data_IF_985392897804
#
_entry.id   IF_985392897804
#
_cell.length_a   1.000
_cell.length_b   1.000
_cell.length_c   1.000
_cell.angle_alpha   90.00
_cell.angle_beta   90.00
_cell.angle_gamma   90.00
#
_symmetry.space_group_name_H-M   'P 1'
#
loop_
_entity.id
_entity.type
_entity.pdbx_description
1 polymer ?
#
# COMPACT_ATOMS: atom_id res chain seq x y z
N UNK A 1 11.78 13.13 14.47
CA UNK A 1 12.76 14.09 14.75
C UNK A 1 14.27 13.39 15.27
N UNK A 2 15.03 13.34 14.32
CA UNK A 2 16.43 12.95 14.87
C UNK A 2 17.53 14.27 14.74
N UNK A 3 18.36 14.17 15.73
CA UNK A 3 19.10 15.43 15.73
C UNK A 3 20.58 15.43 15.37
N UNK A 4 20.74 16.41 14.40
CA UNK A 4 22.46 16.18 13.58
C UNK A 4 23.32 17.38 14.66
N UNK A 5 24.34 16.62 15.11
CA UNK A 5 25.96 17.67 15.66
C UNK A 5 26.77 18.10 14.82
N UNK A 6 26.69 19.71 13.96
CA UNK A 6 27.76 19.99 13.28
C UNK A 6 29.04 20.04 13.81
N UNK A 7 30.21 19.59 12.42
CA UNK A 7 31.26 20.23 12.60
C UNK A 7 31.75 19.73 11.22
N UNK A 8 32.48 20.70 10.43
CA UNK A 8 33.48 21.03 9.26
C UNK A 8 33.11 21.43 7.89
N UNK A 9 33.04 23.15 7.91
CA UNK A 9 33.86 23.64 6.85
C UNK A 9 33.76 23.34 5.52
N UNK A 10 33.51 22.91 4.75
CA UNK A 10 33.66 23.35 3.42
C UNK A 10 32.05 23.02 2.48
N UNK A 11 30.91 23.42 3.16
CA UNK A 11 29.69 23.02 1.97
C UNK A 11 29.00 24.84 2.51
N UNK A 12 29.36 25.50 2.48
CA UNK A 12 28.88 27.03 2.66
C UNK A 12 28.13 26.81 1.26
N UNK A 13 27.02 27.23 0.90
CA UNK A 13 25.83 27.75 0.22
C UNK A 13 24.27 27.36 -0.28
N UNK A 14 23.75 26.67 0.62
CA UNK A 14 22.66 27.34 -0.14
C UNK A 14 21.19 26.93 0.94
N UNK A 15 21.52 27.97 1.77
CA UNK A 15 20.59 28.79 2.36
C UNK A 15 20.23 29.99 2.69
N UNK A 16 19.94 30.54 1.73
CA UNK A 16 19.50 31.95 1.76
C UNK A 16 18.30 32.27 1.79
N UNK A 17 18.23 32.59 3.27
CA UNK A 17 16.66 33.69 3.85
C UNK A 17 16.50 34.87 3.40
N UNK A 18 15.57 35.43 2.79
CA UNK A 18 15.82 36.87 3.06
C UNK A 18 13.96 36.81 3.66
N UNK A 19 14.65 37.19 4.42
CA UNK A 19 13.16 37.76 5.76
C UNK A 19 11.63 37.85 5.97
N UNK A 20 10.99 37.14 6.55
CA UNK A 20 9.77 37.36 7.06
C UNK A 20 8.98 36.03 7.22
N UNK A 21 9.24 35.04 7.68
CA UNK A 21 7.68 34.10 8.23
C UNK A 21 8.04 33.89 9.16
N UNK A 22 7.36 33.73 10.56
CA UNK A 22 7.63 32.63 11.54
C UNK A 22 7.25 31.87 11.82
N UNK A 23 6.75 31.01 10.51
CA UNK A 23 6.60 29.46 10.25
C UNK A 23 7.48 28.72 10.29
N UNK A 24 9.28 29.05 10.10
CA UNK A 24 10.07 28.27 9.85
C UNK A 24 10.84 27.91 10.74
N UNK A 25 10.96 27.35 12.01
CA UNK A 25 11.46 27.33 13.39
C UNK A 25 11.32 25.79 13.33
N UNK A 26 12.54 25.43 13.05
CA UNK A 26 12.69 23.69 12.85
C UNK A 26 13.55 23.30 11.66
N UNK A 27 14.03 23.62 10.69
CA UNK A 27 14.39 23.17 9.83
C UNK A 27 15.74 23.51 9.54
N UNK A 28 16.68 22.40 10.01
CA UNK A 28 18.40 22.82 9.96
C UNK A 28 18.76 22.45 8.49
N UNK A 29 19.43 23.37 7.79
CA UNK A 29 19.93 23.29 6.68
C UNK A 29 21.14 21.61 6.37
N UNK A 30 21.19 20.85 5.62
CA UNK A 30 22.44 20.17 5.60
C UNK A 30 22.76 19.99 4.14
N UNK A 31 23.98 19.69 3.78
CA UNK A 31 25.35 19.33 2.80
C UNK A 31 24.67 18.06 1.67
N UNK A 32 24.89 18.38 0.54
CA UNK A 32 24.66 17.46 -0.85
C UNK A 32 25.06 15.46 -0.29
N UNK A 33 25.99 15.73 0.40
CA UNK A 33 27.10 14.74 0.67
C UNK A 33 26.96 14.05 2.03
N UNK A 34 26.02 14.57 2.81
CA UNK A 34 25.29 14.29 4.10
C UNK A 34 23.41 13.53 3.98
N UNK A 35 22.78 13.62 2.80
CA UNK A 35 21.58 13.07 2.04
C UNK A 35 21.99 11.95 1.37
N UNK A 36 23.17 11.16 1.58
CA UNK A 36 22.95 10.18 0.45
C UNK A 36 23.50 8.74 1.46
N UNK A 37 22.35 8.78 2.49
CA UNK A 37 22.52 7.47 3.13
C UNK A 37 22.76 5.90 2.78
N UNK A 38 24.02 5.18 3.02
CA UNK A 38 24.57 3.58 2.11
C UNK A 38 23.35 3.20 2.11
N UNK A 39 22.02 2.78 3.70
CA UNK A 39 21.58 1.42 2.92
C UNK A 39 19.65 2.57 2.74
N UNK A 40 18.99 1.50 2.32
CA UNK A 40 17.43 2.64 2.27
C UNK A 40 16.77 2.91 3.41
N UNK A 41 16.35 4.35 3.01
CA UNK A 41 15.56 5.12 4.38
C UNK A 41 14.04 5.52 3.86
N UNK A 42 13.45 5.64 4.49
CA UNK A 42 12.05 6.02 4.67
C UNK A 42 12.21 7.03 5.27
N UNK A 43 11.70 8.46 4.94
CA UNK A 43 11.26 9.74 5.25
C UNK A 43 9.98 10.12 5.60
N UNK A 44 9.69 10.42 6.43
CA UNK A 44 8.09 10.69 6.90
C UNK A 44 8.32 12.24 7.05
N UNK A 45 6.75 13.03 6.63
CA UNK A 45 6.43 14.12 6.56
C UNK A 45 5.13 14.21 7.55
N UNK A 46 4.85 14.39 8.84
CA UNK A 46 3.57 14.44 9.22
C UNK A 46 2.70 15.71 9.03
N UNK A 47 1.54 15.80 8.87
CA UNK A 47 0.61 16.90 8.67
C UNK A 47 -0.78 16.10 9.51
N UNK A 48 -0.98 17.17 10.90
CA UNK A 48 -1.86 16.49 11.47
C UNK A 48 -1.91 15.34 12.21
N UNK A 49 -1.01 14.74 12.59
CA UNK A 49 -0.59 13.52 12.98
C UNK A 49 -0.38 13.83 14.68
N UNK A 50 -1.53 14.05 15.43
CA UNK A 50 -0.93 14.93 16.69
C UNK A 50 -0.90 13.89 18.18
N UNK A 51 -1.00 12.63 17.65
CA UNK A 51 -1.02 11.56 18.55
C UNK A 51 0.33 10.58 18.36
N UNK A 52 1.16 10.52 18.93
CA UNK A 52 2.73 10.23 19.31
C UNK A 52 2.37 8.64 18.98
N UNK A 53 1.37 7.69 19.43
CA UNK A 53 1.31 5.97 19.58
C UNK A 53 0.80 5.59 17.61
N UNK A 54 0.28 7.19 17.54
CA UNK A 54 -0.22 7.00 15.70
C UNK A 54 1.23 7.35 15.01
N UNK A 55 1.47 8.28 15.39
CA UNK A 55 3.39 8.87 14.40
C UNK A 55 4.22 7.03 14.45
N UNK A 56 4.34 6.45 16.13
CA UNK A 56 4.94 5.35 15.72
C UNK A 56 4.46 4.50 14.81
N UNK A 57 3.50 3.86 14.53
CA UNK A 57 2.74 2.99 13.86
C UNK A 57 3.37 3.30 12.37
N UNK A 58 3.25 4.85 11.69
CA UNK A 58 4.17 4.86 10.64
C UNK A 58 5.85 4.71 10.90
N UNK A 59 6.34 4.92 11.89
CA UNK A 59 7.87 5.09 11.95
C UNK A 59 7.85 3.12 11.70
N UNK A 60 6.99 2.60 12.76
CA UNK A 60 7.63 1.24 12.43
C UNK A 60 6.98 0.36 11.45
N UNK A 61 6.17 0.62 10.32
CA UNK A 61 6.12 0.71 9.07
C UNK A 61 6.86 0.76 8.36
N UNK A 62 7.55 1.96 8.19
CA UNK A 62 9.11 2.23 7.68
C UNK A 62 10.05 1.73 7.66
N UNK A 63 10.66 1.44 9.15
CA UNK A 63 11.46 0.32 9.31
C UNK A 63 10.85 -1.40 9.08
N UNK A 64 9.87 -1.49 9.02
CA UNK A 64 9.25 -2.79 8.80
C UNK A 64 9.92 -2.93 7.05
N UNK A 65 9.55 -1.70 6.31
CA UNK A 65 9.99 -1.73 4.83
C UNK A 65 11.04 -1.71 4.47
N UNK A 66 12.45 -1.10 5.36
CA UNK A 66 13.50 -0.98 5.63
C UNK A 66 14.06 -2.04 5.28
N UNK A 67 13.65 -3.21 6.07
CA UNK A 67 14.13 -4.33 6.34
C UNK A 67 14.15 -4.85 5.08
N UNK A 68 13.22 -4.86 4.35
CA UNK A 68 12.51 -5.67 3.35
C UNK A 68 13.51 -4.90 2.23
N UNK A 69 13.64 -3.60 1.81
CA UNK A 69 14.29 -3.02 0.92
C UNK A 69 15.74 -2.64 1.13
N UNK A 70 16.71 -2.89 0.67
CA UNK A 70 18.13 -2.82 1.33
C UNK A 70 19.07 -1.98 0.47
N UNK A 71 18.78 -1.93 -1.05
CA UNK A 71 19.41 -1.07 -1.34
C UNK A 71 19.64 0.60 -1.66
N UNK A 72 20.21 1.13 -1.44
CA UNK A 72 20.49 2.54 -1.27
C UNK A 72 19.56 2.94 -2.77
N UNK A 73 19.00 4.26 -3.08
CA UNK A 73 18.94 5.23 -4.28
C UNK A 73 19.38 6.09 -4.14
N UNK A 74 19.64 6.30 -5.56
CA UNK A 74 20.63 7.90 -5.40
C UNK A 74 19.58 9.01 -5.10
N UNK A 75 20.24 9.99 -4.15
CA UNK A 75 19.26 10.56 -3.69
C UNK A 75 18.54 11.79 -4.63
N UNK A 76 17.36 12.50 -5.15
CA UNK A 76 16.63 13.00 -6.14
C UNK A 76 16.65 14.20 -5.63
N UNK A 77 17.06 15.60 -6.94
CA UNK A 77 17.09 17.00 -6.34
C UNK A 77 15.58 17.15 -6.99
N UNK A 78 14.44 17.36 -6.26
CA UNK A 78 13.47 17.86 -5.96
C UNK A 78 13.13 19.18 -7.56
N UNK A 79 12.48 19.35 -8.73
CA UNK A 79 12.41 20.16 -9.25
C UNK A 79 11.37 21.17 -9.26
N UNK A 80 12.20 22.45 -9.01
CA UNK A 80 11.25 23.61 -7.77
C UNK A 80 9.79 24.51 -9.32
N UNK A 81 10.09 23.71 -10.65
CA UNK A 81 9.38 24.71 -11.56
C UNK A 81 8.72 23.63 -12.01
N UNK A 82 8.25 22.51 -11.50
CA UNK A 82 7.32 21.43 -11.98
C UNK A 82 5.59 22.21 -11.32
N UNK A 83 4.92 22.89 -12.19
CA UNK A 83 3.62 23.29 -12.67
C UNK A 83 2.75 21.37 -12.90
N UNK A 84 2.59 21.00 -11.74
CA UNK A 84 1.49 19.72 -11.71
C UNK A 84 2.72 18.78 -10.83
N UNK A 85 1.82 17.95 -10.41
CA UNK A 85 0.53 18.28 -9.84
C UNK A 85 0.87 17.07 -8.25
N UNK A 86 1.36 16.63 -7.84
CA UNK A 86 1.91 16.23 -6.60
C UNK A 86 0.97 16.17 -5.85
N UNK A 87 0.10 14.66 -5.23
CA UNK A 87 -0.32 14.25 -4.34
C UNK A 87 -0.87 15.47 -3.22
N UNK A 88 -2.13 15.75 -2.94
CA UNK A 88 -2.69 16.78 -2.50
C UNK A 88 -1.80 16.90 -0.95
N UNK A 89 -1.47 16.22 -0.67
CA UNK A 89 -0.68 16.36 1.01
C UNK A 89 0.57 16.52 0.99
N UNK A 90 1.79 16.23 -0.53
CA UNK A 90 3.10 16.32 -0.72
C UNK A 90 3.16 17.63 -1.50
N UNK A 91 2.80 18.84 -1.10
CA UNK A 91 2.90 20.07 -1.46
C UNK A 91 4.40 20.67 -1.86
N UNK A 92 4.96 20.58 -2.83
CA UNK A 92 5.83 21.01 -3.01
C UNK A 92 6.72 22.20 -2.34
N UNK A 93 6.25 23.51 -2.12
CA UNK A 93 6.70 24.32 -1.79
C UNK A 93 6.87 23.84 -0.11
N UNK A 94 6.45 22.60 0.05
CA UNK A 94 6.98 22.26 1.68
C UNK A 94 8.14 20.64 1.68
N UNK A 95 8.23 20.78 1.06
CA UNK A 95 9.27 19.28 0.35
C UNK A 95 10.47 19.47 0.71
N UNK A 96 11.70 18.72 0.93
CA UNK A 96 12.96 18.82 0.92
C UNK A 96 12.96 19.57 -0.27
N UNK A 97 14.24 19.94 -0.69
CA UNK A 97 15.12 20.31 -1.88
C UNK A 97 15.89 18.75 -2.87
N UNK A 98 16.43 17.86 -1.57
CA UNK A 98 16.83 16.94 -2.02
C UNK A 98 15.83 15.69 -1.09
N UNK A 99 15.68 14.80 -1.94
CA UNK A 99 15.23 13.14 -0.85
C UNK A 99 16.10 12.10 -1.11
N UNK A 100 16.29 11.62 -0.12
CA UNK A 100 16.90 10.46 -0.24
C UNK A 100 15.63 9.08 -0.34
N UNK A 101 16.17 8.28 -1.04
CA UNK A 101 15.68 7.17 -1.48
C UNK A 101 14.02 7.41 -1.65
N UNK A 102 13.16 7.67 -0.32
CA UNK A 102 11.67 7.60 -0.72
C UNK A 102 10.98 8.66 0.68
N UNK A 103 10.69 9.31 0.06
CA UNK A 103 9.53 10.45 1.21
C UNK A 103 8.05 10.17 1.35
N UNK A 104 7.66 10.06 2.13
CA UNK A 104 5.91 9.88 2.06
C UNK A 104 5.65 11.20 3.31
N UNK A 105 4.14 11.84 3.16
CA UNK A 105 3.89 12.69 3.34
C UNK A 105 2.87 12.17 4.06
N UNK A 106 2.40 12.38 4.94
CA UNK A 106 1.41 11.35 5.94
C UNK A 106 0.25 12.75 6.53
N UNK A 107 -0.65 12.31 6.08
CA UNK A 107 -1.70 13.34 6.41
C UNK A 107 -2.91 12.72 7.54
N UNK A 108 -3.73 13.06 8.59
CA UNK A 108 -4.98 12.61 8.97
C UNK A 108 -6.19 13.85 8.93
N UNK A 109 -7.03 13.45 8.46
CA UNK A 109 -8.49 14.33 7.95
C UNK A 109 -9.17 13.44 8.14
N UNK A 110 -10.56 14.20 7.42
CA UNK A 110 -12.09 13.67 7.36
C UNK A 110 -11.19 12.79 5.60
N UNK A 111 -11.96 11.52 5.58
CA UNK A 111 -12.07 11.29 4.02
C UNK A 111 -13.66 11.05 3.80
N UNK A 112 -14.45 9.95 4.36
CA UNK A 112 -15.84 9.25 4.32
C UNK A 112 -16.51 9.39 5.37
N UNK A 113 -15.66 9.56 6.62
CA UNK A 113 -16.62 8.95 8.06
C UNK A 113 -15.80 7.65 8.69
N UNK A 114 -16.71 7.13 8.96
CA UNK A 114 -16.77 5.72 9.73
C UNK A 114 -16.53 3.99 9.32
N UNK A 115 -15.55 3.79 9.12
CA UNK A 115 -15.99 2.57 8.66
C UNK A 115 -16.02 2.48 6.85
N UNK A 116 -15.68 3.29 6.19
CA UNK A 116 -16.10 3.30 4.58
C UNK A 116 -14.42 3.27 4.31
N UNK A 117 -13.66 4.18 3.90
CA UNK A 117 -12.67 4.24 3.33
C UNK A 117 -11.42 4.44 4.59
N UNK A 118 -10.81 3.38 5.09
CA UNK A 118 -9.82 3.53 6.59
C UNK A 118 -8.74 4.67 5.95
N UNK A 119 -8.09 4.41 5.31
CA UNK A 119 -6.97 5.25 4.83
C UNK A 119 -6.85 5.13 2.85
N UNK A 120 -6.23 6.09 2.24
CA UNK A 120 -5.69 6.25 1.24
C UNK A 120 -4.48 6.26 1.41
N UNK A 121 -3.37 5.64 -0.39
CA UNK A 121 -2.12 5.92 -0.62
C UNK A 121 -1.80 6.53 -2.12
N UNK A 122 -1.22 7.11 -2.04
CA UNK A 122 -0.48 7.48 -3.50
C UNK A 122 0.83 7.07 -3.94
N UNK A 123 1.03 6.84 -4.92
CA UNK A 123 2.57 7.36 -5.85
C UNK A 123 2.45 8.36 -6.43
N UNK A 124 3.39 9.66 -5.71
CA UNK A 124 3.42 11.16 -6.40
C UNK A 124 4.78 10.93 -7.14
N UNK A 125 5.96 11.71 -7.05
CA UNK A 125 6.65 11.41 -8.28
C UNK A 125 7.57 10.57 -8.33
N UNK A 126 8.20 9.82 -9.44
CA UNK A 126 8.89 8.85 -9.96
C UNK A 126 10.50 9.52 -10.66
N UNK A 127 11.29 8.89 -10.13
CA UNK A 127 12.22 8.49 -10.58
C UNK A 127 12.16 8.74 -12.31
N UNK A 128 12.80 9.36 -13.12
CA UNK A 128 12.93 9.08 -14.16
C UNK A 128 13.30 7.77 -15.55
N UNK A 129 14.80 7.55 -14.53
CA UNK A 129 15.40 6.55 -15.19
C UNK A 129 14.68 5.45 -15.13
N UNK A 130 14.33 4.73 -13.64
CA UNK A 130 13.73 3.68 -13.67
C UNK A 130 12.43 3.45 -13.13
N UNK A 131 11.53 4.59 -13.00
CA UNK A 131 10.26 4.74 -12.10
C UNK A 131 9.99 4.35 -10.83
N UNK A 132 10.95 4.31 -10.05
CA UNK A 132 10.78 3.85 -8.98
C UNK A 132 10.48 5.12 -7.99
N UNK A 133 9.86 5.14 -7.25
CA UNK A 133 9.13 6.45 -6.14
C UNK A 133 10.08 7.03 -5.86
N UNK A 134 9.73 8.84 -5.99
CA UNK A 134 10.56 9.44 -4.72
C UNK A 134 9.86 9.79 -3.59
N UNK A 135 8.51 10.35 -3.58
CA UNK A 135 7.69 10.56 -2.69
C UNK A 135 6.34 10.07 -2.51
N UNK A 136 5.34 10.05 -2.23
CA UNK A 136 3.98 9.81 -2.34
C UNK A 136 3.25 10.28 -1.11
N UNK A 137 2.46 9.79 -0.72
CA UNK A 137 1.47 10.33 0.40
C UNK A 137 0.19 9.31 0.81
N UNK A 138 -0.19 9.31 1.96
CA UNK A 138 -0.81 8.44 2.27
C UNK A 138 -1.76 9.54 3.16
N UNK A 139 -3.06 9.00 3.50
CA UNK A 139 -4.37 10.15 4.38
C UNK A 139 -5.07 8.85 5.09
N UNK A 140 -5.37 9.22 5.97
CA UNK A 140 -5.73 7.94 7.32
C UNK A 140 -7.46 9.21 7.38
N UNK A 141 -8.49 8.25 7.63
CA UNK A 141 -9.94 9.12 8.16
C UNK A 141 -9.51 9.32 9.57
N UNK A 142 -9.51 10.56 10.01
CA UNK A 142 -9.78 10.58 11.31
C UNK A 142 -10.88 9.89 12.67
N UNK A 143 -11.96 9.61 11.81
CA UNK A 143 -13.35 9.16 12.04
C UNK A 143 -12.78 7.69 12.50
N UNK A 144 -11.45 6.59 12.14
CA UNK A 144 -11.41 5.51 12.10
C UNK A 144 -10.57 5.37 12.96
N UNK A 145 -9.90 6.31 13.08
CA UNK A 145 -8.41 5.67 13.89
C UNK A 145 -8.19 5.47 15.40
N UNK A 146 -9.18 5.54 16.31
CA UNK A 146 -9.85 5.22 17.74
C UNK A 146 -10.25 3.89 17.40
N UNK A 147 -10.54 3.52 16.64
CA UNK A 147 -11.03 1.55 16.07
C UNK A 147 -10.13 1.36 15.92
N UNK A 148 -9.38 1.64 14.79
CA UNK A 148 -7.78 0.90 13.87
C UNK A 148 -6.78 0.66 15.13
N UNK A 149 -6.73 2.05 16.46
CA UNK A 149 -5.90 1.96 17.59
C UNK A 149 -6.53 0.50 18.64
N UNK A 150 -7.69 0.99 18.45
CA UNK A 150 -8.39 0.01 19.59
C UNK A 150 -8.05 -1.79 19.01
N UNK A 151 -8.02 -2.11 17.94
CA UNK A 151 -8.56 -3.54 17.32
C UNK A 151 -7.13 -4.01 16.71
N UNK A 152 -5.71 -3.52 17.08
CA UNK A 152 -4.83 -3.30 16.78
C UNK A 152 -4.39 -3.30 14.83
N UNK A 153 -5.52 -2.85 14.41
CA UNK A 153 -4.68 -3.25 12.51
C UNK A 153 -4.18 -1.59 12.16
N UNK A 154 -3.84 -0.85 12.98
CA UNK A 154 -3.29 0.07 11.99
C UNK A 154 -2.25 0.35 11.45
N UNK A 155 -1.25 -0.85 12.40
CA UNK A 155 0.12 -1.14 12.09
C UNK A 155 -0.05 -1.50 11.01
N UNK A 156 -0.82 -2.61 10.13
CA UNK A 156 -0.83 -3.41 9.05
C UNK A 156 -1.25 -2.72 8.00
N UNK A 157 -2.41 -1.94 8.61
CA UNK A 157 -2.94 -1.04 7.39
C UNK A 157 -1.90 0.36 6.84
N UNK A 158 -1.19 0.61 7.80
CA UNK A 158 -0.07 1.84 7.66
C UNK A 158 1.07 0.80 7.01
N UNK A 159 1.40 0.05 6.96
CA UNK A 159 2.03 -1.20 6.03
C UNK A 159 2.06 -1.18 4.76
N UNK A 160 0.47 -1.71 4.74
CA UNK A 160 -0.24 -1.97 3.55
C UNK A 160 0.07 -0.31 2.69
N UNK A 161 -0.60 0.51 2.65
CA UNK A 161 -0.30 2.02 2.46
C UNK A 161 0.70 2.26 1.63
N UNK A 162 1.75 2.38 2.61
CA UNK A 162 3.23 2.78 2.50
C UNK A 162 3.83 1.88 1.27
N UNK A 163 3.44 0.45 1.14
CA UNK A 163 3.24 -0.38 -0.21
C UNK A 163 3.02 0.31 -1.66
N UNK A 164 1.51 0.94 -1.05
CA UNK A 164 0.92 1.65 -2.71
C UNK A 164 2.46 2.68 -2.75
N UNK A 165 2.55 3.60 -1.77
CA UNK A 165 3.66 4.48 -2.38
C UNK A 165 4.88 4.17 -2.80
N UNK A 166 5.07 3.17 -2.63
CA UNK A 166 6.26 2.72 -3.17
C UNK A 166 5.90 1.75 -4.88
N UNK A 167 4.71 2.17 -4.94
CA UNK A 167 4.64 1.60 -6.50
C UNK A 167 3.96 -0.10 -6.63
N UNK A 168 3.50 -0.33 -5.40
CA UNK A 168 2.24 -1.58 -5.61
C UNK A 168 1.11 -1.29 -5.77
N UNK A 169 0.53 -0.84 -7.12
CA UNK A 169 -0.46 0.00 -7.77
C UNK A 169 -0.28 -0.42 -8.95
N UNK A 170 -2.03 -0.90 -9.47
CA UNK A 170 -1.96 -0.61 -11.15
C UNK A 170 -1.44 -0.07 -12.33
N UNK A 171 -1.28 1.02 -11.84
CA UNK A 171 -0.51 2.33 -12.50
C UNK A 171 0.91 2.02 -12.86
N UNK A 172 1.28 1.98 -11.87
CA UNK A 172 3.18 1.38 -11.62
C UNK A 172 3.24 0.11 -12.37
N UNK A 173 2.72 -0.53 -11.99
CA UNK A 173 2.64 -2.14 -12.79
C UNK A 173 2.08 -2.17 -14.24
N UNK A 174 1.88 -1.41 -14.74
CA UNK A 174 1.21 -1.32 -16.53
C UNK A 174 2.18 -0.70 -16.36
N UNK A 175 2.70 0.24 -16.32
CA UNK A 175 4.08 1.45 -16.78
C UNK A 175 5.31 0.60 -16.95
N UNK A 176 5.15 -0.31 -15.84
CA UNK A 176 6.13 -1.18 -15.82
C UNK A 176 6.43 -3.00 -16.64
N UNK A 177 5.16 -2.92 -17.16
CA UNK A 177 4.61 -3.89 -17.94
C UNK A 177 5.08 -5.30 -17.11
N UNK A 178 4.32 -5.01 -16.15
CA UNK A 178 4.12 -6.12 -14.80
C UNK A 178 2.74 -6.57 -15.02
N UNK A 179 2.01 -6.12 -15.43
CA UNK A 179 0.39 -6.20 -15.50
C UNK A 179 0.17 -6.33 -17.17
N UNK A 180 -0.47 -7.15 -17.58
CA UNK A 180 -1.67 -6.82 -18.48
C UNK A 180 -3.07 -6.51 -18.44
N UNK A 181 -3.01 -4.97 -18.53
CA UNK A 181 -4.04 -4.45 -18.55
C UNK A 181 -5.39 -4.25 -19.57
N UNK A 182 -5.01 -5.04 -20.74
CA UNK A 182 -5.30 -5.27 -22.00
C UNK A 182 -6.90 -5.95 -21.74
N UNK A 183 -6.54 -7.10 -20.51
CA UNK A 183 -7.42 -8.47 -20.40
C UNK A 183 -8.31 -7.85 -19.43
N UNK A 184 -10.04 -7.57 -18.87
CA UNK A 184 -10.47 -7.66 -17.89
C UNK A 184 -9.88 -7.91 -16.97
N UNK A 185 -9.09 -9.06 -16.89
CA UNK A 185 -8.34 -9.68 -15.73
C UNK A 185 -6.71 -9.39 -14.98
N UNK A 186 -6.60 -8.29 -15.64
CA UNK A 186 -5.10 -7.71 -15.32
C UNK A 186 -3.99 -8.40 -14.68
N UNK A 187 -4.09 -9.80 -15.60
CA UNK A 187 -2.69 -10.57 -15.38
C UNK A 187 -1.33 -10.09 -15.12
N UNK A 188 -1.15 -11.09 -13.91
CA UNK A 188 0.61 -10.13 -13.63
C UNK A 188 1.97 -11.23 -14.19
N UNK A 189 2.52 -10.62 -14.79
CA UNK A 189 3.54 -10.70 -15.46
C UNK A 189 3.98 -12.01 -15.13
N UNK A 190 3.98 -13.28 -15.58
CA UNK A 190 4.26 -14.78 -15.50
C UNK A 190 6.08 -14.47 -14.99
N UNK A 191 6.84 -14.13 -15.87
CA UNK A 191 8.28 -14.26 -15.93
C UNK A 191 8.73 -13.20 -14.91
N UNK A 192 8.61 -13.23 -13.95
CA UNK A 192 8.67 -11.79 -12.34
C UNK A 192 9.18 -12.80 -11.13
N UNK A 193 9.65 -12.03 -10.32
CA UNK A 193 9.88 -12.49 -8.87
C UNK A 193 8.47 -12.82 -8.52
N UNK A 194 7.70 -11.78 -8.30
CA UNK A 194 6.21 -12.13 -7.30
C UNK A 194 5.41 -13.46 -8.10
N UNK A 195 5.78 -14.05 -9.08
CA UNK A 195 4.70 -15.03 -9.42
C UNK A 195 6.06 -16.27 -9.57
N UNK A 196 7.31 -16.07 -9.50
CA UNK A 196 8.02 -17.53 -8.99
C UNK A 196 8.00 -17.32 -7.52
N UNK A 197 8.05 -16.52 -6.88
CA UNK A 197 7.21 -16.74 -5.02
C UNK A 197 6.30 -17.25 -4.74
N UNK A 198 5.09 -16.74 -6.18
CA UNK A 198 3.75 -17.43 -5.46
C UNK A 198 3.71 -19.06 -5.90
N UNK A 199 4.66 -19.16 -7.17
CA UNK A 199 4.70 -20.62 -7.60
C UNK A 199 5.37 -21.59 -6.41
N UNK A 200 6.54 -20.84 -6.06
CA UNK A 200 7.02 -21.69 -4.56
C UNK A 200 6.25 -22.04 -3.38
N UNK A 201 5.47 -20.74 -3.03
CA UNK A 201 4.87 -20.60 -1.83
C UNK A 201 3.65 -21.78 -2.13
N UNK A 202 3.09 -22.24 -3.62
CA UNK A 202 1.56 -23.21 -3.58
C UNK A 202 2.16 -24.10 -4.22
N UNK A 203 3.13 -24.23 -4.72
CA UNK A 203 3.66 -25.56 -5.22
C UNK A 203 3.00 -25.38 -6.69
N UNK A 204 2.16 -24.30 -7.19
CA UNK A 204 1.35 -24.26 -9.15
C UNK A 204 3.07 -24.49 -9.71
N UNK A 205 2.59 -24.89 -10.57
CA UNK A 205 3.25 -24.84 -11.89
C UNK A 205 4.33 -23.68 -12.28
N UNK A 206 5.27 -24.09 -13.37
CA UNK A 206 5.56 -22.44 -13.94
C UNK A 206 4.80 -21.44 -14.58
N UNK A 207 4.06 -21.71 -15.24
CA UNK A 207 2.79 -21.40 -16.59
C UNK A 207 1.92 -20.80 -15.42
N UNK A 208 1.76 -20.37 -14.36
CA UNK A 208 1.00 -19.42 -13.19
C UNK A 208 1.81 -18.58 -12.53
N UNK A 209 1.11 -17.62 -13.14
CA UNK A 209 1.25 -15.86 -12.34
C UNK A 209 0.94 -16.02 -10.91
N UNK A 210 1.29 -15.18 -10.36
CA UNK A 210 0.53 -14.72 -9.01
C UNK A 210 -0.44 -13.61 -9.68
N UNK A 211 -2.08 -14.33 -9.29
CA UNK A 211 -3.06 -13.64 -9.47
C UNK A 211 -3.31 -12.25 -8.74
N UNK A 212 -4.02 -11.75 -9.29
CA UNK A 212 -3.93 -10.19 -9.03
C UNK A 212 -5.82 -9.93 -8.61
N UNK A 213 -6.36 -8.84 -8.34
CA UNK A 213 -7.50 -8.66 -7.93
C UNK A 213 -8.38 -8.13 -9.57
N UNK A 214 -9.36 -8.51 -9.20
CA UNK A 214 -9.87 -8.15 -10.94
C UNK A 214 -11.59 -7.99 -10.81
N UNK A 215 -11.85 -7.63 -9.43
CA UNK A 215 -13.28 -7.05 -8.68
C UNK A 215 -12.91 -5.94 -7.69
N UNK A 216 -13.90 -5.73 -7.66
CA UNK A 216 -14.09 -4.18 -7.24
C UNK A 216 -13.98 -2.88 -7.95
N UNK A 217 -13.96 -2.30 -7.30
CA UNK A 217 -14.08 -0.79 -7.75
C UNK A 217 -12.76 -0.38 -8.58
N UNK A 218 -12.04 0.97 -9.32
CA UNK A 218 -11.00 1.06 -9.97
C UNK A 218 -9.89 1.18 -9.09
N UNK A 219 -10.49 1.59 -7.56
CA UNK A 219 -9.21 1.60 -6.30
C UNK A 219 -8.54 -0.07 -6.36
N UNK A 220 -9.64 -1.01 -6.34
CA UNK A 220 -9.00 -2.32 -5.69
C UNK A 220 -8.56 -3.15 -6.76
N UNK A 221 -9.17 -3.02 -8.00
CA UNK A 221 -9.27 -3.59 -9.13
C UNK A 221 -7.74 -3.42 -9.65
N UNK A 222 -6.80 -4.62 -9.70
CA UNK A 222 -5.89 -4.74 -10.67
C UNK A 222 -4.93 -3.71 -9.79
N UNK A 223 -5.10 -3.27 -8.51
CA UNK A 223 -4.06 -2.98 -7.72
C UNK A 223 -3.54 -3.63 -6.40
N UNK A 224 -4.11 -4.98 -6.46
CA UNK A 224 -3.41 -5.60 -5.26
C UNK A 224 -3.76 -7.00 -5.81
N UNK A 225 -3.31 -8.01 -5.19
CA UNK A 225 -3.32 -9.24 -5.35
C UNK A 225 -4.80 -10.14 -5.17
N UNK A 226 -5.21 -11.02 -5.55
CA UNK A 226 -6.47 -11.39 -5.49
C UNK A 226 -6.55 -12.05 -3.99
N UNK A 227 -7.33 -11.47 -3.43
CA UNK A 227 -7.80 -11.61 -2.26
C UNK A 227 -8.47 -13.04 -1.92
N UNK A 228 -9.32 -13.62 -2.67
CA UNK A 228 -9.60 -15.21 -2.67
C UNK A 228 -8.62 -16.39 -2.65
N UNK A 229 -7.41 -15.57 -3.28
CA UNK A 229 -6.40 -16.59 -3.63
C UNK A 229 -5.50 -16.22 -2.24
N UNK A 230 -4.90 -15.11 -1.90
CA UNK A 230 -3.86 -14.36 -0.99
C UNK A 230 -4.44 -14.54 0.48
N UNK A 231 -5.52 -14.63 0.13
CA UNK A 231 -6.18 -14.08 1.56
C UNK A 231 -5.63 -13.02 2.48
N UNK A 232 -5.05 -13.44 3.37
CA UNK A 232 -4.30 -12.28 5.00
C UNK A 232 -3.05 -12.10 3.99
N UNK A 233 -2.49 -12.03 2.92
CA UNK A 233 -1.10 -11.17 2.52
C UNK A 233 -1.44 -9.71 2.43
N UNK A 234 -0.58 -9.30 3.14
CA UNK A 234 -0.21 -7.65 2.92
C UNK A 234 -0.75 -6.64 2.07
N UNK A 235 -0.75 -6.92 0.56
CA UNK A 235 -1.18 -6.27 -0.66
C UNK A 235 -2.42 -7.05 -1.10
N UNK A 236 -3.04 -7.40 -0.58
CA UNK A 236 -4.58 -7.80 -0.73
C UNK A 236 -5.41 -6.77 -0.74
N UNK A 237 -6.59 -6.32 -1.42
CA UNK A 237 -7.54 -5.33 -1.49
C UNK A 237 -8.14 -4.68 -0.03
N UNK A 238 -8.20 -6.33 0.81
CA UNK A 238 -8.91 -6.04 2.28
C UNK A 238 -8.45 -6.45 3.52
N UNK A 239 -8.76 -6.15 4.31
CA UNK A 239 -8.29 -5.77 5.70
C UNK A 239 -8.99 -7.31 6.16
N UNK A 240 -8.52 -8.68 5.88
CA UNK A 240 -9.20 -9.94 6.09
C UNK A 240 -8.56 -10.35 7.65
N UNK A 241 -7.82 -9.94 8.14
CA UNK A 241 -7.23 -10.31 9.26
C UNK A 241 -6.71 -9.11 10.24
N UNK A 242 -6.13 -9.40 11.56
CA UNK A 242 -5.86 -8.85 12.44
C UNK A 242 -3.78 -8.47 11.71
N UNK A 243 -3.57 -9.61 11.67
CA UNK A 243 -1.97 -10.39 11.06
C UNK A 243 -2.09 -9.69 9.61
N UNK A 244 -1.43 -8.96 9.30
CA UNK A 244 -0.97 -8.61 7.28
C UNK A 244 0.21 -9.29 6.72
N UNK A 245 0.38 -10.37 7.00
CA UNK A 245 1.74 -10.61 6.69
C UNK A 245 2.47 -9.87 5.20
N UNK A 246 3.99 -9.48 5.73
CA UNK A 246 4.51 -8.57 4.14
C UNK A 246 5.29 -9.78 3.52
N UNK A 247 4.42 -10.64 2.88
CA UNK A 247 4.96 -12.17 2.56
C UNK A 247 6.02 -11.96 1.61
N UNK A 248 7.20 -13.14 1.43
CA UNK A 248 7.37 -13.12 0.08
C UNK A 248 7.21 -12.85 -1.51
N UNK A 249 5.91 -12.93 -1.44
CA UNK A 249 5.16 -12.53 -2.87
C UNK A 249 5.10 -10.63 -2.86
N UNK A 250 4.81 -10.48 -1.92
CA UNK A 250 4.80 -9.10 -1.81
C UNK A 250 6.47 -8.28 -1.75
N UNK A 251 7.29 -9.12 -1.67
CA UNK A 251 9.01 -8.43 -1.70
C UNK A 251 9.44 -8.93 -2.83
N UNK A 252 8.79 -9.88 -3.51
CA UNK A 252 9.27 -10.70 -5.23
C UNK A 252 8.13 -8.91 -6.03
N UNK A 253 7.24 -8.58 -5.08
CA UNK A 253 6.86 -7.67 -5.94
C UNK A 253 7.55 -5.95 -6.32
N UNK A 254 8.51 -5.97 -5.02
CA UNK A 254 9.30 -5.05 -5.07
C UNK A 254 10.26 -5.05 -5.48
N UNK A 255 10.94 -6.09 -6.02
CA UNK A 255 12.03 -6.49 -6.65
C UNK A 255 12.11 -6.17 -8.00
N UNK A 256 9.93 -6.85 -8.60
CA UNK A 256 9.78 -6.72 -9.66
C UNK A 256 9.73 -5.11 -10.27
N UNK A 257 9.68 -4.20 -9.31
CA UNK A 257 9.80 -2.74 -9.27
C UNK A 257 10.89 -2.00 -9.85
N UNK A 258 11.87 -2.90 -8.82
CA UNK A 258 13.27 -2.58 -9.52
C UNK A 258 14.04 -2.50 -7.69
N UNK A 259 13.62 -2.60 -6.87
CA UNK A 259 14.29 -2.24 -5.28
C UNK A 259 15.12 -3.42 -5.67
N UNK A 260 16.18 -3.15 -4.59
CA UNK A 260 17.14 -4.23 -4.08
C UNK A 260 16.12 -4.96 -2.62
N UNK A 261 16.38 -5.86 -2.51
CA UNK A 261 15.95 -6.16 -1.39
C UNK A 261 15.89 -7.53 -0.75
N UNK A 262 15.93 -8.03 0.23
CA UNK A 262 16.48 -9.14 1.11
C UNK A 262 15.02 -9.85 1.58
N UNK A 263 14.94 -11.33 0.74
CA UNK A 263 13.77 -11.95 1.26
C UNK A 263 13.88 -12.64 2.56
N UNK A 264 14.85 -12.28 2.95
CA UNK A 264 15.25 -13.35 4.46
C UNK A 264 14.09 -12.39 5.41
N UNK A 265 13.41 -11.23 4.96
CA UNK A 265 13.56 -10.40 5.99
C UNK A 265 11.76 -10.45 5.66
N UNK A 266 11.02 -11.45 4.65
CA UNK A 266 9.98 -11.95 4.26
C UNK A 266 8.77 -12.67 6.34
N UNK A 267 7.56 -12.15 5.64
CA UNK A 267 6.98 -12.94 6.68
C UNK A 267 6.75 -14.20 6.18
N UNK A 268 6.34 -15.29 7.62
CA UNK A 268 6.11 -16.68 6.97
C UNK A 268 4.36 -16.68 6.58
N UNK A 269 4.23 -17.02 5.68
CA UNK A 269 3.36 -16.80 5.31
C UNK A 269 2.47 -18.30 4.62
N UNK A 270 1.50 -18.83 4.97
CA UNK A 270 1.26 -20.27 4.75
C UNK A 270 -0.41 -19.99 5.01
N UNK A 271 -0.78 -18.77 4.75
CA UNK A 271 -2.84 -18.51 4.99
C UNK A 271 -2.94 -18.24 3.39
N UNK A 272 -3.19 -19.47 1.94
CA UNK A 272 -3.74 -19.35 1.12
C UNK A 272 -4.76 -20.16 0.58
N UNK A 273 -5.59 -19.93 -0.35
CA UNK A 273 -6.70 -20.97 -0.72
C UNK A 273 -6.22 -21.36 -1.98
N UNK A 274 -5.73 -20.52 -2.89
CA UNK A 274 -5.80 -20.94 -4.34
C UNK A 274 -4.27 -22.67 -4.40
N UNK A 275 -4.34 -23.57 -4.13
CA UNK A 275 -3.68 -24.58 -4.06
C UNK A 275 -4.19 -25.60 -4.90
N UNK A 276 -5.80 -26.02 -4.88
CA UNK A 276 -6.33 -26.88 -5.54
C UNK A 276 -6.16 -26.93 -6.91
N UNK A 277 -6.06 -26.23 -7.40
CA UNK A 277 -6.17 -25.71 -9.11
C UNK A 277 -5.36 -25.15 -9.52
N UNK A 278 -4.80 -24.26 -9.43
CA UNK A 278 -3.95 -22.97 -10.33
C UNK A 278 -3.93 -22.95 -11.05
N UNK A 279 -5.40 -22.41 -11.41
CA UNK A 279 -6.39 -22.03 -11.64
C UNK A 279 -7.23 -20.43 -11.36
N UNK A 280 -7.07 -19.53 -12.24
CA UNK A 280 -8.14 -18.59 -11.65
C UNK A 280 -9.75 -19.06 -11.56
N UNK A 281 -9.87 -18.85 -10.80
CA UNK A 281 -11.63 -19.25 -10.33
C UNK A 281 -12.27 -18.44 -11.65
N UNK A 282 -12.66 -19.42 -12.58
CA UNK A 282 -13.01 -18.65 -13.84
C UNK A 282 -14.72 -18.74 -13.99
N UNK A 283 -15.21 -17.82 -13.93
CA UNK A 283 -16.63 -17.59 -13.78
C UNK A 283 -17.70 -18.76 -14.54
N UNK A 284 -17.64 -19.74 -15.18
CA UNK A 284 -17.81 -20.85 -15.72
C UNK A 284 -18.24 -21.87 -14.87
N UNK A 285 -17.02 -22.25 -13.63
CA UNK A 285 -17.27 -22.76 -12.63
C UNK A 285 -18.24 -23.13 -11.22
N UNK A 286 -18.26 -22.06 -11.23
CA UNK A 286 -19.69 -21.20 -10.31
C UNK A 286 -21.14 -22.09 -10.57
N UNK A 287 -21.27 -22.43 -11.60
CA UNK A 287 -22.79 -22.99 -11.92
C UNK A 287 -22.53 -24.88 -11.79
N UNK A 288 -21.24 -25.45 -11.57
CA UNK A 288 -21.17 -26.56 -11.52
C UNK A 288 -20.83 -27.30 -10.20
N UNK A 289 -20.53 -26.70 -9.59
CA UNK A 289 -19.93 -27.57 -8.31
C UNK A 289 -20.23 -27.05 -6.89
N UNK A 290 -21.71 -27.11 -7.00
CA UNK A 290 -22.65 -26.65 -5.63
C UNK A 290 -22.51 -28.34 -5.08
N UNK A 291 -21.12 -28.32 -4.82
CA UNK A 291 -20.77 -29.51 -3.64
C UNK A 291 -20.13 -29.40 -3.31
N UNK A 292 -19.84 -28.77 -1.71
CA UNK A 292 -19.85 -28.58 -0.36
C UNK A 292 -18.00 -29.72 -0.86
N UNK A 293 -17.24 -28.47 0.21
CA UNK A 293 -15.86 -28.55 1.11
C UNK A 293 -15.13 -27.23 1.08
N UNK A 294 -14.64 -27.26 1.83
CA UNK A 294 -14.64 -25.66 2.57
C UNK A 294 -15.08 -24.55 3.02
N UNK A 295 -15.01 -24.08 4.29
CA UNK A 295 -15.50 -22.99 5.39
C UNK A 295 -16.76 -22.28 4.98
N UNK A 296 -17.84 -23.33 4.93
CA UNK A 296 -19.45 -22.31 4.84
C UNK A 296 -19.53 -21.27 5.34
N UNK A 297 -18.73 -20.94 7.09
CA UNK A 297 -18.92 -20.05 7.53
C UNK A 297 -18.37 -18.36 7.48
N UNK A 298 -16.99 -18.81 6.86
CA UNK A 298 -16.81 -17.98 5.91
C UNK A 298 -17.26 -17.30 4.49
N UNK A 299 -17.76 -17.65 3.98
CA UNK A 299 -18.38 -17.36 2.43
C UNK A 299 -19.87 -17.27 2.54
N UNK A 300 -20.74 -17.29 3.95
CA UNK A 300 -21.57 -17.21 4.27
C UNK A 300 -20.81 -15.52 4.99
N UNK A 301 -20.14 -15.40 5.92
CA UNK A 301 -20.11 -14.11 6.13
C UNK A 301 -19.71 -13.06 5.12
N UNK A 302 -18.97 -13.50 3.95
CA UNK A 302 -18.91 -12.88 2.93
C UNK A 302 -19.82 -12.15 1.98
N UNK A 303 -20.80 -12.99 1.79
CA UNK A 303 -21.65 -12.75 1.14
C UNK A 303 -22.96 -12.00 2.30
N UNK A 304 -23.21 -12.13 3.43
CA UNK A 304 -23.81 -11.17 4.11
C UNK A 304 -23.57 -9.98 4.40
N UNK A 305 -21.44 -9.75 4.09
CA UNK A 305 -21.27 -8.35 4.53
C UNK A 305 -21.67 -7.55 3.25
N UNK A 306 -21.50 -7.82 1.70
CA UNK A 306 -22.07 -7.84 0.49
C UNK A 306 -23.04 -7.16 0.23
N UNK A 307 -24.05 -8.14 1.04
CA UNK A 307 -25.74 -8.13 1.09
C UNK A 307 -26.00 -6.32 1.98
N UNK A 308 -25.43 -6.50 2.76
CA UNK A 308 -25.41 -5.22 3.85
C UNK A 308 -24.62 -4.24 3.63
N UNK A 309 -23.47 -4.08 2.75
CA UNK A 309 -23.09 -3.02 1.93
C UNK A 309 -23.99 -2.66 0.44
N UNK A 310 -24.31 -3.19 0.20
CA UNK A 310 -25.12 -3.15 -1.55
C UNK A 310 -26.89 -2.10 -1.13
N UNK A 311 -27.42 -2.46 0.34
CA UNK A 311 -28.25 -2.12 0.71
C UNK A 311 -27.66 -0.47 1.35
N UNK A 312 -26.34 0.07 1.65
CA UNK A 312 -26.19 1.67 1.89
C UNK A 312 -26.70 2.15 0.98
N UNK A 313 -26.70 3.21 0.89
CA UNK A 313 -27.25 4.31 -0.04
C UNK A 313 -25.88 4.99 -0.51
N UNK A 314 -25.61 5.52 -1.12
CA UNK A 314 -23.81 6.09 -1.22
C UNK A 314 -23.70 6.66 -2.82
N UNK A 315 -23.08 7.78 -1.67
CA UNK A 315 -22.33 9.26 -3.17
C UNK A 315 -21.26 8.79 -3.62
N UNK A 316 -21.20 8.89 -5.00
CA UNK A 316 -20.10 8.53 -6.53
C UNK A 316 -18.38 9.15 -5.27
N UNK A 317 -18.52 9.52 -4.86
CA UNK A 317 -17.27 9.59 -4.05
C UNK A 317 -16.90 9.33 -2.65
N UNK A 318 -17.48 7.96 -2.03
CA UNK A 318 -17.29 7.25 -0.98
C UNK A 318 -17.09 6.00 -1.70
N UNK A 319 -16.95 5.19 -2.69
CA UNK A 319 -16.37 4.08 -3.21
C UNK A 319 -15.16 4.02 -3.71
N UNK A 320 -14.56 2.97 -3.43
CA UNK A 320 -13.21 2.55 -4.09
C UNK A 320 -13.13 2.76 -5.40
N UNK A 321 -11.93 4.12 -5.62
CA UNK A 321 -11.40 4.39 -7.12
C UNK A 321 -10.19 4.48 -7.09
N UNK A 322 -9.72 4.48 -8.08
CA UNK A 322 -8.26 5.10 -8.52
C UNK A 322 -8.43 6.30 -9.54
N UNK A 323 -8.05 7.11 -8.46
CA UNK A 323 -8.02 9.05 -9.35
C UNK A 323 -6.72 9.10 -10.05
N UNK A 324 -6.95 9.00 -11.38
CA UNK A 324 -5.69 9.73 -12.20
C UNK A 324 -6.28 10.96 -12.50
N UNK A 325 -5.65 11.94 -11.46
CA UNK A 325 -5.69 13.28 -12.60
C UNK A 325 -4.17 13.89 -12.89
N UNK A 326 -4.23 14.82 -13.01
CA UNK A 326 -2.56 15.39 -13.02
C UNK A 326 -2.28 15.13 -12.04
N UNK A 327 -2.15 15.37 -10.50
CA UNK A 327 -2.07 15.54 -9.14
C UNK A 327 -1.52 14.03 -9.18
N UNK A 328 -1.18 13.11 -9.64
CA UNK A 328 -0.49 11.71 -9.26
C UNK A 328 -1.73 10.68 -9.30
N UNK A 329 -1.55 9.58 -8.77
CA UNK A 329 -2.39 8.67 -8.69
C UNK A 329 -3.10 8.39 -7.11
N UNK A 330 -4.10 8.36 -6.95
CA UNK A 330 -4.51 8.55 -5.85
C UNK A 330 -5.48 7.16 -5.51
N UNK A 331 -5.39 6.49 -4.09
CA UNK A 331 -5.86 5.17 -4.32
C UNK A 331 -7.22 5.67 -3.25
N UNK A 332 -8.26 5.65 -3.36
CA UNK A 332 -9.24 5.39 -2.53
C UNK A 332 -9.64 4.10 -2.14
N UNK A 333 -9.40 3.44 -1.20
CA UNK A 333 -9.69 2.17 -0.49
C UNK A 333 -11.33 2.26 -0.44
N UNK A 334 -11.37 0.52 -0.70
CA UNK A 334 -13.13 -0.26 -0.34
C UNK A 334 -13.74 0.32 0.83
N UNK A 335 -14.99 0.46 1.26
CA UNK A 335 -15.54 0.85 1.96
C UNK A 335 -15.94 -1.38 2.64
N UNK A 336 -15.55 -1.83 4.25
CA UNK A 336 -15.71 -2.96 4.45
C UNK A 336 -17.15 -2.95 5.14
N UNK A 337 -17.56 -4.04 6.05
CA UNK A 337 -18.12 -4.19 7.04
C UNK A 337 -17.70 -5.62 7.54
N UNK A 338 -17.30 -5.59 8.93
CA UNK A 338 -16.45 -6.28 9.97
C UNK A 338 -17.78 -7.70 10.52
N UNK A 339 -17.44 -8.93 10.26
CA UNK A 339 -18.25 -9.87 10.70
C UNK A 339 -17.63 -10.71 11.36
N UNK A 340 -18.17 -10.73 12.58
CA UNK A 340 -17.83 -11.69 13.68
C UNK A 340 -18.47 -13.34 13.04
N UNK A 341 -17.80 -14.46 13.12
CA UNK A 341 -18.83 -15.38 13.32
C UNK A 341 -18.27 -16.76 13.53
N UNK A 342 -19.19 -17.17 14.53
CA UNK A 342 -18.40 -18.92 14.75
C UNK A 342 -18.31 -20.07 13.46
N UNK A 343 -17.21 -20.15 13.60
CA UNK A 343 -17.13 -21.82 12.47
C UNK A 343 -17.65 -22.90 12.98
N UNK A 344 -18.14 -23.98 12.15
CA UNK A 344 -18.52 -24.98 12.60
C UNK A 344 -17.86 -26.28 13.68
N UNK A 345 -16.87 -25.56 13.88
CA UNK A 345 -16.01 -26.41 15.28
C UNK A 345 -15.78 -25.59 16.48
N UNK A 346 -16.48 -24.56 16.53
CA UNK A 346 -17.23 -23.35 17.39
C UNK A 346 -15.54 -22.30 18.03
N UNK A 347 -15.33 -22.35 16.66
CA UNK A 347 -14.01 -20.92 17.31
C UNK A 347 -14.94 -19.98 16.55
N UNK A 348 -13.90 -18.34 16.95
CA UNK A 348 -14.75 -17.23 16.62
C UNK A 348 -13.93 -16.74 15.40
N UNK A 349 -14.52 -16.40 14.38
CA UNK A 349 -13.53 -16.18 13.18
C UNK A 349 -14.11 -14.71 12.87
N UNK A 350 -13.37 -13.82 12.45
CA UNK A 350 -13.40 -12.68 11.76
C UNK A 350 -13.09 -12.24 10.33
N UNK A 351 -14.13 -11.84 9.40
CA UNK A 351 -13.78 -11.27 7.76
C UNK A 351 -14.32 -9.90 7.73
N UNK A 352 -13.40 -9.44 7.30
CA UNK A 352 -14.02 -7.85 6.60
C UNK A 352 -14.11 -8.12 5.35
N UNK A 353 -15.91 -7.36 4.99
CA UNK A 353 -16.38 -7.49 3.48
C UNK A 353 -17.08 -6.25 2.96
N UNK A 354 -16.29 -6.14 1.99
CA UNK A 354 -16.29 -5.22 0.89
C UNK A 354 -17.60 -5.45 -0.10
N UNK A 355 -18.33 -4.39 -0.65
CA UNK A 355 -19.45 -3.96 -1.86
C UNK A 355 -19.46 -5.36 -2.80
N UNK A 356 -17.98 -5.58 -3.32
CA UNK A 356 -17.75 -6.02 -4.59
C UNK A 356 -17.09 -7.13 -4.53
N UNK A 357 -16.21 -7.74 -3.12
CA UNK A 357 -15.63 -9.16 -3.03
C UNK A 357 -16.87 -10.12 -3.98
N UNK A 358 -16.31 -11.13 -5.00
CA UNK A 358 -17.58 -12.01 -5.39
C UNK A 358 -17.28 -13.97 -4.54
#
# INVERSE_FOLDING_TARGET
MRRVRAHSDQCRDECRFRFLLPALRGWECGTCAEWDYPDFDVTIIYRNVRNETIQMAFEEAATRWESVVTGDLPSQRIPLIRKGPFTSDCKIGTLPRVVDDVLVCVRVGAIDGRRVVLARASTGYRRRHNGITVFGSMLFDEADLDWLLGSGQLKGIVLHEMGHVFGLNRVVWDKMGLINNRDPSCHYKLNSAASRAWQNVTGCGPDVAVPIENEGGSGTACSHFDEQCLRTELMTGFVSALDLPLSVITVGAMEDLGFTVNYTAADNYTNYACTSECELPTRRRLLRQRSLLDDTGYQYAVQYGKEFLKNQTMESDETARLIESEEGIEYVGDQYVSIIYLDDVGTLQHVEVTADMT
#
